data_IF_766968607137
#
_entry.id   IF_766968607137
#
_cell.length_a   1.000
_cell.length_b   1.000
_cell.length_c   1.000
_cell.angle_alpha   90.00
_cell.angle_beta   90.00
_cell.angle_gamma   90.00
#
_symmetry.space_group_name_H-M   'P 1'
#
loop_
_entity.id
_entity.type
_entity.pdbx_description
1 polymer ?
#
# COMPACT_ATOMS: atom_id res chain seq x y z
N UNK A 1 16.90 -9.69 20.54
CA UNK A 1 17.69 -9.11 18.93
C UNK A 1 17.10 -9.85 17.92
N UNK A 2 17.30 -11.08 17.52
CA UNK A 2 16.13 -11.81 16.33
C UNK A 2 15.85 -11.53 15.85
N UNK A 3 14.64 -10.94 16.00
CA UNK A 3 12.97 -10.40 14.94
C UNK A 3 13.56 -8.99 14.64
N UNK A 4 14.21 -7.83 15.23
CA UNK A 4 14.81 -6.49 14.87
C UNK A 4 15.59 -6.79 13.72
N UNK A 5 16.47 -7.84 13.76
CA UNK A 5 17.25 -7.77 12.19
C UNK A 5 16.72 -8.70 11.58
N UNK A 6 16.20 -9.17 11.71
CA UNK A 6 15.22 -9.98 10.70
C UNK A 6 14.00 -8.84 9.86
N UNK A 7 13.24 -7.99 10.53
CA UNK A 7 12.60 -7.15 9.70
C UNK A 7 13.87 -5.93 8.89
N UNK A 8 14.97 -5.91 9.35
CA UNK A 8 15.66 -5.16 8.97
C UNK A 8 16.37 -5.55 7.54
N UNK A 9 16.25 -7.11 7.49
CA UNK A 9 17.22 -7.55 6.73
C UNK A 9 15.96 -7.83 5.32
N UNK A 10 14.41 -8.33 5.77
CA UNK A 10 13.51 -8.05 5.34
C UNK A 10 13.11 -6.82 4.58
N UNK A 11 12.80 -5.84 4.93
CA UNK A 11 12.98 -4.13 4.71
C UNK A 11 14.28 -4.28 3.48
N UNK A 12 15.68 -4.42 3.55
CA UNK A 12 16.98 -4.20 3.25
C UNK A 12 16.35 -5.21 1.67
N UNK A 13 16.21 -6.69 1.98
CA UNK A 13 16.25 -7.49 0.56
C UNK A 13 14.69 -6.49 -0.18
N UNK A 14 13.67 -6.17 0.47
CA UNK A 14 12.58 -6.09 -0.37
C UNK A 14 12.89 -4.61 -1.21
N UNK A 15 13.79 -3.74 -0.05
CA UNK A 15 14.37 -2.28 -0.72
C UNK A 15 15.34 -2.92 -1.60
N UNK A 16 16.37 -3.56 -1.65
CA UNK A 16 16.91 -3.98 -2.83
C UNK A 16 16.53 -4.95 -3.94
N UNK A 17 15.78 -5.51 -3.95
CA UNK A 17 14.53 -6.14 -4.86
C UNK A 17 14.22 -4.82 -5.59
N UNK A 18 13.38 -3.99 -4.98
CA UNK A 18 13.37 -3.06 -5.61
C UNK A 18 13.97 -2.32 -6.77
N UNK A 19 15.01 -1.75 -5.64
CA UNK A 19 16.09 -0.86 -5.96
C UNK A 19 16.83 -1.61 -7.52
N UNK A 20 17.17 -2.86 -7.66
CA UNK A 20 17.59 -3.86 -8.38
C UNK A 20 17.09 -3.79 -10.03
N UNK A 21 15.52 -3.87 -9.69
CA UNK A 21 14.06 -3.85 -10.71
C UNK A 21 13.88 -1.81 -11.04
N UNK A 22 14.23 -1.57 -10.39
CA UNK A 22 14.31 0.07 -10.21
C UNK A 22 15.51 0.53 -11.06
N UNK A 23 16.33 -0.60 -12.00
CA UNK A 23 17.49 0.02 -12.23
C UNK A 23 17.15 1.28 -13.46
N UNK A 24 17.40 2.37 -13.71
CA UNK A 24 17.73 3.38 -13.54
C UNK A 24 17.12 3.32 -15.07
N UNK A 25 16.06 3.72 -15.27
CA UNK A 25 14.45 4.15 -16.36
C UNK A 25 13.73 5.50 -15.96
N UNK A 26 14.14 6.09 -15.17
CA UNK A 26 13.13 7.29 -15.20
C UNK A 26 12.15 7.13 -15.96
N UNK A 27 10.58 6.36 -15.80
CA UNK A 27 9.60 7.11 -16.60
C UNK A 27 9.75 8.25 -17.65
N UNK A 28 10.01 8.34 -18.80
CA UNK A 28 9.39 9.79 -19.73
C UNK A 28 8.40 10.39 -19.45
N UNK A 29 7.66 10.52 -18.03
CA UNK A 29 6.96 11.44 -17.81
C UNK A 29 7.34 12.31 -16.79
N UNK A 30 9.20 12.55 -16.86
CA UNK A 30 9.84 13.54 -16.39
C UNK A 30 9.71 14.51 -17.52
N UNK A 31 9.68 16.13 -17.38
CA UNK A 31 9.70 17.26 -18.10
C UNK A 31 10.14 16.94 -19.34
N UNK A 32 9.13 17.20 -20.67
CA UNK A 32 9.95 17.29 -22.07
C UNK A 32 11.16 17.43 -22.30
N UNK A 33 12.17 16.68 -22.45
CA UNK A 33 13.42 16.73 -22.79
C UNK A 33 13.38 17.18 -24.41
N UNK A 34 13.03 18.49 -24.84
CA UNK A 34 12.63 18.79 -26.01
C UNK A 34 14.06 18.53 -26.90
N UNK A 35 14.84 18.34 -26.20
CA UNK A 35 16.36 18.23 -26.93
C UNK A 35 16.96 17.07 -27.37
N UNK A 36 16.19 15.72 -26.41
CA UNK A 36 16.65 14.72 -26.76
C UNK A 36 15.41 14.04 -27.42
N UNK A 37 14.42 14.47 -27.70
CA UNK A 37 13.19 14.32 -28.22
C UNK A 37 13.53 14.99 -30.08
N UNK A 38 13.73 16.08 -30.03
CA UNK A 38 14.65 16.41 -31.18
C UNK A 38 15.31 15.81 -31.94
N UNK A 39 16.22 15.79 -31.55
CA UNK A 39 17.24 14.60 -32.23
C UNK A 39 16.74 12.90 -32.39
N UNK A 40 15.55 12.70 -31.79
CA UNK A 40 15.04 11.18 -32.20
C UNK A 40 14.49 11.19 -33.02
N UNK A 41 13.53 12.33 -33.26
CA UNK A 41 12.51 12.76 -34.50
C UNK A 41 13.41 13.22 -35.98
N UNK A 42 14.45 13.78 -35.54
CA UNK A 42 15.45 14.35 -36.49
C UNK A 42 16.07 12.69 -36.91
N UNK A 43 15.93 11.07 -36.32
CA UNK A 43 16.32 10.19 -36.30
C UNK A 43 15.25 9.18 -36.85
N UNK A 44 13.79 10.00 -37.49
CA UNK A 44 12.70 9.36 -38.34
C UNK A 44 13.06 9.75 -39.41
N UNK A 45 12.92 8.59 -40.70
CA UNK A 45 13.02 8.91 -42.16
C UNK A 45 12.00 9.97 -42.81
N UNK A 46 12.00 10.70 -42.98
CA UNK A 46 11.71 11.95 -43.47
C UNK A 46 10.08 11.81 -44.47
N UNK A 47 10.44 10.41 -45.25
CA UNK A 47 9.54 9.95 -46.08
C UNK A 47 8.28 9.07 -45.28
N UNK A 48 8.96 8.80 -44.16
CA UNK A 48 7.30 8.39 -42.84
C UNK A 48 6.82 9.39 -42.28
N UNK A 49 7.84 10.71 -41.62
CA UNK A 49 6.99 11.86 -41.33
C UNK A 49 5.94 12.07 -42.01
N UNK A 50 6.47 12.63 -43.04
CA UNK A 50 5.34 13.38 -44.49
C UNK A 50 4.06 12.58 -44.19
N UNK A 51 4.30 11.01 -44.32
CA UNK A 51 2.73 10.02 -44.29
C UNK A 51 1.57 9.83 -43.11
N UNK A 52 2.26 9.87 -42.09
CA UNK A 52 1.77 9.91 -40.81
C UNK A 52 1.90 10.19 -39.58
N UNK A 53 2.75 11.55 -39.24
CA UNK A 53 3.30 12.16 -37.71
C UNK A 53 2.73 12.12 -37.02
N UNK A 54 1.11 12.13 -37.05
CA UNK A 54 0.80 11.99 -35.71
C UNK A 54 0.68 10.47 -34.83
N UNK A 55 0.54 9.35 -35.67
CA UNK A 55 0.29 7.65 -35.67
C UNK A 55 1.81 7.19 -34.72
N UNK A 56 2.79 7.76 -35.29
CA UNK A 56 4.11 7.72 -35.20
C UNK A 56 4.74 8.12 -33.96
N UNK A 57 4.19 9.08 -33.43
CA UNK A 57 4.38 9.88 -32.13
C UNK A 57 3.55 9.04 -31.23
N UNK A 58 2.14 8.89 -31.69
CA UNK A 58 1.34 8.44 -30.99
C UNK A 58 1.72 6.55 -30.03
N UNK A 59 2.17 6.19 -31.52
CA UNK A 59 1.97 4.38 -31.14
C UNK A 59 4.31 4.78 -30.30
N UNK A 60 4.94 5.49 -30.61
CA UNK A 60 5.84 5.31 -29.25
C UNK A 60 5.56 5.91 -27.71
N UNK A 61 4.62 6.63 -28.01
CA UNK A 61 4.03 7.08 -26.99
C UNK A 61 3.65 5.86 -25.69
N UNK A 62 2.52 5.19 -26.70
CA UNK A 62 2.03 4.01 -26.08
C UNK A 62 3.39 2.84 -25.64
N UNK A 63 4.08 2.58 -26.34
CA UNK A 63 5.25 1.79 -26.29
C UNK A 63 5.76 2.22 -25.24
N UNK A 64 5.93 3.38 -24.68
CA UNK A 64 6.70 3.98 -23.41
C UNK A 64 6.05 3.68 -22.81
N UNK A 65 5.03 4.27 -22.22
CA UNK A 65 3.77 3.65 -21.23
C UNK A 65 3.69 2.50 -20.58
N UNK A 66 3.61 1.40 -21.69
CA UNK A 66 3.64 0.06 -22.15
C UNK A 66 4.47 -0.63 -21.05
N UNK A 67 6.01 0.00 -21.34
CA UNK A 67 7.25 -0.20 -20.73
C UNK A 67 6.95 0.11 -19.08
N UNK A 68 7.39 1.17 -18.96
CA UNK A 68 7.00 2.01 -17.85
C UNK A 68 5.95 0.98 -16.69
N UNK A 69 4.57 1.06 -17.19
CA UNK A 69 3.68 0.06 -16.46
C UNK A 69 3.88 -0.92 -16.13
N UNK A 70 4.75 -1.88 -17.75
CA UNK A 70 5.21 -3.42 -17.36
C UNK A 70 6.11 -3.76 -16.14
N UNK A 71 7.32 -2.35 -15.86
CA UNK A 71 8.03 -2.76 -14.95
C UNK A 71 8.23 -2.17 -13.82
N UNK A 72 6.78 -1.41 -13.38
CA UNK A 72 5.98 -0.90 -12.05
C UNK A 72 5.49 -2.07 -11.89
N UNK A 73 4.64 -2.90 -12.47
CA UNK A 73 3.71 -4.22 -12.40
C UNK A 73 4.83 -5.40 -12.33
N UNK A 74 6.60 -5.65 -12.58
CA UNK A 74 7.23 -6.56 -11.89
C UNK A 74 7.76 -6.02 -10.71
N UNK A 75 7.95 -4.54 -10.43
CA UNK A 75 8.49 -4.31 -9.38
C UNK A 75 7.21 -4.61 -8.06
N UNK A 76 5.90 -4.51 -8.49
CA UNK A 76 5.22 -4.69 -7.30
C UNK A 76 4.80 -6.68 -7.36
N UNK A 77 5.00 -7.04 -8.33
CA UNK A 77 4.93 -8.57 -8.61
C UNK A 77 6.13 -9.00 -7.20
N UNK A 78 7.62 -8.36 -7.47
CA UNK A 78 8.42 -8.49 -6.38
C UNK A 78 8.04 -8.40 -5.11
N UNK A 79 8.05 -7.21 -4.74
CA UNK A 79 7.26 -7.17 -3.72
C UNK A 79 6.04 -7.91 -2.87
N UNK A 80 5.02 -8.02 -3.75
CA UNK A 80 3.45 -8.83 -3.15
C UNK A 80 4.31 -10.42 -3.17
N UNK A 81 4.97 -11.07 -4.06
CA UNK A 81 5.65 -12.30 -3.52
C UNK A 81 6.68 -12.24 -2.12
N UNK A 82 7.35 -11.02 -2.20
CA UNK A 82 7.99 -10.78 -0.57
C UNK A 82 7.11 -10.93 0.46
N UNK A 83 5.85 -10.21 -0.39
CA UNK A 83 4.76 -9.93 1.42
C UNK A 83 4.27 -11.51 1.83
N UNK A 84 3.74 -12.20 0.49
CA UNK A 84 3.37 -13.56 0.97
C UNK A 84 4.46 -14.40 1.36
N UNK A 85 5.45 -14.45 0.86
CA UNK A 85 6.64 -15.48 1.81
C UNK A 85 6.75 -14.92 3.69
N UNK A 86 6.72 -13.21 3.21
CA UNK A 86 6.93 -12.91 5.10
C UNK A 86 5.76 -13.41 5.42
N UNK A 87 4.97 -13.30 5.07
CA UNK A 87 3.25 -13.36 5.76
C UNK A 87 2.99 -14.41 6.79
N UNK A 88 3.43 -15.20 6.63
CA UNK A 88 3.42 -16.84 7.18
C UNK A 88 4.97 -16.55 8.52
N UNK A 89 5.92 -15.91 8.47
CA UNK A 89 7.23 -15.39 9.34
C UNK A 89 6.68 -14.60 10.30
N UNK A 90 5.90 -13.58 9.83
CA UNK A 90 5.15 -12.52 10.70
C UNK A 90 4.21 -13.31 11.31
N UNK A 91 3.43 -14.42 11.28
CA UNK A 91 2.31 -14.58 11.85
C UNK A 91 2.67 -15.71 12.80
N UNK A 92 3.85 -16.70 12.65
CA UNK A 92 4.42 -17.55 13.43
C UNK A 92 5.43 -16.61 14.88
N UNK A 93 5.29 -15.75 14.23
CA UNK A 93 5.97 -14.28 15.49
C UNK A 93 4.66 -13.98 16.05
N UNK A 94 3.62 -13.75 15.63
CA UNK A 94 2.15 -13.66 16.43
C UNK A 94 1.89 -14.10 17.40
N UNK A 95 3.03 -15.20 17.63
CA UNK A 95 2.81 -16.16 18.87
C UNK A 95 2.67 -15.73 20.17
N UNK A 96 3.07 -14.24 20.39
CA UNK A 96 3.12 -13.51 21.84
C UNK A 96 2.10 -13.16 22.28
N UNK A 97 0.39 -13.11 21.20
CA UNK A 97 -0.38 -12.96 21.74
C UNK A 97 -1.17 -13.70 22.87
N UNK A 98 -0.54 -15.05 22.85
CA UNK A 98 -0.76 -15.83 24.27
C UNK A 98 -0.15 -14.85 25.68
N UNK A 99 0.81 -14.37 25.33
CA UNK A 99 1.57 -13.88 26.17
C UNK A 99 0.81 -12.60 26.53
N UNK A 100 0.76 -12.22 25.88
CA UNK A 100 -0.24 -10.72 25.92
C UNK A 100 -1.85 -10.41 26.33
N UNK A 101 -2.28 -11.77 26.73
CA UNK A 101 -3.23 -11.70 27.64
C UNK A 101 -2.93 -11.90 29.07
N UNK A 102 -1.48 -12.30 29.23
CA UNK A 102 -0.99 -12.51 30.08
C UNK A 102 -0.55 -10.94 31.03
N UNK A 103 -0.13 -10.38 29.95
CA UNK A 103 0.15 -8.23 30.11
C UNK A 103 -0.84 -7.56 31.04
N UNK A 104 -2.37 -8.43 30.78
CA UNK A 104 -3.20 -7.80 31.41
C UNK A 104 -4.25 -8.57 32.03
N UNK A 105 -3.49 -8.83 33.34
CA UNK A 105 -4.33 -10.22 34.03
C UNK A 105 -5.86 -9.53 34.59
N UNK A 106 -5.94 -8.49 34.79
CA UNK A 106 -6.97 -8.05 35.85
C UNK A 106 -7.96 -6.76 34.70
N UNK A 107 -7.23 -6.83 33.77
CA UNK A 107 -8.26 -5.66 32.84
C UNK A 107 -9.93 -6.58 32.33
N UNK A 108 -10.88 -5.75 32.64
CA UNK A 108 -11.96 -6.39 32.24
C UNK A 108 -11.84 -6.80 30.57
N UNK A 109 -13.02 -7.86 29.95
CA UNK A 109 -12.59 -8.32 29.12
C UNK A 109 -13.04 -7.59 27.70
N UNK A 110 -13.75 -6.03 28.10
CA UNK A 110 -13.93 -5.53 26.33
C UNK A 110 -12.52 -4.97 26.36
N UNK A 111 -11.89 -4.56 27.72
CA UNK A 111 -10.44 -3.61 27.31
C UNK A 111 -9.49 -4.49 27.18
N UNK A 112 -9.37 -5.83 27.32
CA UNK A 112 -8.30 -6.93 26.84
C UNK A 112 -8.40 -7.01 25.09
N UNK A 113 -9.83 -7.43 24.95
CA UNK A 113 -10.29 -7.59 23.29
C UNK A 113 -9.50 -6.74 22.56
N UNK A 114 -10.22 -5.09 23.32
CA UNK A 114 -9.40 -3.71 22.51
C UNK A 114 -8.24 -3.93 22.55
N UNK A 115 -7.11 -4.27 23.39
CA UNK A 115 -5.76 -3.84 23.32
C UNK A 115 -5.20 -4.87 22.55
N UNK A 116 -5.69 -6.39 22.28
CA UNK A 116 -5.14 -7.23 21.87
C UNK A 116 -5.45 -6.80 20.29
N UNK A 117 -6.83 -6.34 20.04
CA UNK A 117 -6.82 -5.86 18.65
C UNK A 117 -5.92 -4.71 18.02
N UNK A 118 -6.12 -3.76 19.21
CA UNK A 118 -4.61 -2.24 18.33
C UNK A 118 -3.37 -3.19 18.73
N UNK A 119 -3.08 -4.26 19.12
CA UNK A 119 -1.32 -4.45 19.34
C UNK A 119 -1.55 -5.06 18.35
N UNK A 120 -2.72 -6.00 17.63
CA UNK A 120 -2.45 -7.09 16.58
C UNK A 120 -2.43 -5.71 15.00
N UNK A 121 -3.44 -4.95 15.52
CA UNK A 121 -3.25 -4.05 14.20
C UNK A 121 -1.55 -3.62 14.46
N UNK A 122 -1.14 -2.81 15.26
CA UNK A 122 0.57 -2.16 15.00
C UNK A 122 1.29 -3.26 14.99
N UNK A 123 1.15 -4.52 15.00
CA UNK A 123 2.18 -5.74 14.74
C UNK A 123 1.90 -5.57 12.89
N UNK A 124 0.34 -5.92 12.64
CA UNK A 124 0.19 -6.18 10.95
C UNK A 124 0.99 -4.89 10.35
N UNK A 125 1.01 -3.78 10.90
CA UNK A 125 1.31 -2.36 10.28
C UNK A 125 2.65 -2.52 10.54
N UNK A 126 3.67 -2.97 11.31
CA UNK A 126 4.93 -2.80 11.64
C UNK A 126 5.31 -3.65 10.50
N UNK A 127 4.67 -5.00 10.13
CA UNK A 127 5.36 -5.61 8.86
C UNK A 127 4.93 -5.39 7.77
N UNK A 128 3.86 -4.66 7.52
CA UNK A 128 3.13 -4.05 6.26
C UNK A 128 3.85 -2.90 5.90
N UNK A 129 4.37 -1.89 6.47
CA UNK A 129 4.88 -0.19 6.59
C UNK A 129 6.22 -0.41 5.42
N UNK A 130 7.39 -1.17 5.87
CA UNK A 130 8.35 -2.08 4.85
C UNK A 130 8.18 -2.06 2.86
N UNK A 131 7.07 -2.91 3.20
CA UNK A 131 6.37 -3.03 1.79
C UNK A 131 5.77 -1.90 1.03
N UNK A 132 4.85 -0.80 1.88
CA UNK A 132 4.33 0.32 1.88
C UNK A 132 5.35 0.98 1.31
N UNK A 133 6.70 1.27 2.15
CA UNK A 133 7.84 2.37 1.75
C UNK A 133 8.31 1.60 0.37
N UNK A 134 8.59 0.52 0.17
CA UNK A 134 8.83 0.03 -0.82
C UNK A 134 8.48 -0.15 -1.84
N UNK A 135 7.05 -0.14 -2.20
CA UNK A 135 6.23 0.34 -2.94
C UNK A 135 6.61 2.07 -4.20
N UNK A 136 6.07 2.44 -2.36
CA UNK A 136 6.32 4.34 -2.82
C UNK A 136 7.37 4.46 -3.68
N UNK A 137 8.96 4.03 -2.96
CA UNK A 137 10.18 4.11 -3.50
C UNK A 137 10.19 3.56 -4.91
N UNK A 138 9.79 2.95 -5.32
CA UNK A 138 9.49 2.18 -6.79
C UNK A 138 8.97 3.12 -7.59
N UNK A 139 7.46 3.46 -7.02
CA UNK A 139 6.45 4.16 -7.97
C UNK A 139 7.56 6.01 -8.14
N UNK A 140 8.41 6.27 -6.66
CA UNK A 140 8.86 7.54 -7.29
C UNK A 140 10.17 7.31 -8.03
N UNK A 141 11.12 6.35 -8.17
CA UNK A 141 12.23 5.91 -8.82
C UNK A 141 11.39 5.89 -10.79
N UNK A 142 10.37 5.82 -10.56
CA UNK A 142 9.66 5.56 -12.07
C UNK A 142 9.24 6.73 -12.48
N UNK A 143 8.87 7.82 -11.46
CA UNK A 143 8.40 9.11 -11.62
C UNK A 143 6.61 8.86 -11.50
N UNK A 144 6.39 8.13 -11.02
CA UNK A 144 4.75 8.24 -11.06
C UNK A 144 4.28 8.39 -10.02
N UNK A 145 4.76 8.44 -8.40
CA UNK A 145 4.30 9.09 -7.57
C UNK A 145 4.83 10.62 -7.34
N UNK A 146 3.80 11.71 -7.36
CA UNK A 146 4.88 13.14 -6.87
C UNK A 146 4.62 13.30 -5.21
N UNK A 147 4.14 12.19 -4.43
CA UNK A 147 3.21 12.18 -3.19
C UNK A 147 5.20 12.64 -2.31
N UNK A 148 4.43 13.59 -1.37
CA UNK A 148 6.55 14.07 -0.86
C UNK A 148 6.21 12.78 0.39
N UNK A 149 7.09 13.03 1.28
CA UNK A 149 7.56 12.46 2.30
C UNK A 149 6.65 12.48 3.56
N UNK A 150 6.55 14.34 3.58
CA UNK A 150 5.66 14.34 4.79
C UNK A 150 4.49 13.85 4.53
N UNK A 151 4.34 14.33 3.33
CA UNK A 151 2.02 13.89 2.75
C UNK A 151 2.10 11.91 3.43
N UNK A 152 3.46 11.20 2.40
CA UNK A 152 3.37 9.75 2.77
C UNK A 152 2.84 9.37 4.58
N UNK A 153 4.00 10.00 5.44
CA UNK A 153 3.93 9.59 6.66
C UNK A 153 2.42 10.39 7.06
N UNK A 154 2.16 11.53 6.47
CA UNK A 154 0.87 12.01 7.24
C UNK A 154 -0.04 10.64 7.06
N UNK A 155 -0.26 10.09 6.09
CA UNK A 155 -1.16 8.95 5.33
C UNK A 155 -0.94 7.95 5.90
N UNK A 156 0.21 7.42 6.42
CA UNK A 156 0.55 6.28 6.79
C UNK A 156 0.28 6.64 8.31
N UNK A 157 0.33 7.32 9.29
CA UNK A 157 -0.22 7.48 10.56
C UNK A 157 -1.24 7.76 10.55
N UNK A 158 -2.10 8.57 9.74
CA UNK A 158 -3.63 8.50 9.53
C UNK A 158 -4.27 6.96 9.33
N UNK A 159 -3.25 6.24 7.97
CA UNK A 159 -4.26 4.71 8.23
C UNK A 159 -4.15 4.04 9.40
N UNK A 160 -3.18 4.10 10.18
CA UNK A 160 -2.48 3.22 11.25
C UNK A 160 -3.23 3.67 12.13
N UNK A 161 -3.73 4.94 12.06
CA UNK A 161 -4.89 5.16 13.52
C UNK A 161 -6.25 4.37 12.72
N UNK A 162 -6.67 4.63 12.09
CA UNK A 162 -7.88 3.77 11.36
C UNK A 162 -7.44 2.49 11.01
N UNK A 163 -6.94 1.87 11.16
CA UNK A 163 -6.76 0.33 11.32
C UNK A 163 -6.60 0.21 13.04
N UNK A 164 -5.82 0.80 14.05
CA UNK A 164 -6.00 -0.03 15.12
C UNK A 164 -7.74 0.33 15.75
N UNK A 165 -7.99 1.70 15.25
CA UNK A 165 -9.67 1.27 15.92
C UNK A 165 -10.91 0.34 14.81
N UNK A 166 -10.29 0.22 13.82
CA UNK A 166 -10.79 -1.23 13.17
C UNK A 166 -10.69 -2.70 13.86
N UNK A 167 -9.25 -2.34 14.26
CA UNK A 167 -8.93 -3.38 15.15
C UNK A 167 -9.57 -4.08 16.49
N UNK A 168 -9.54 -2.79 17.08
CA UNK A 168 -10.57 -2.75 18.01
C UNK A 168 -12.06 -2.74 18.00
N UNK A 169 -12.96 -2.17 17.44
CA UNK A 169 -14.03 -2.24 16.93
C UNK A 169 -14.32 -3.98 16.54
N UNK A 170 -13.59 -4.41 15.68
CA UNK A 170 -13.61 -6.11 15.42
C UNK A 170 -13.25 -7.20 16.49
N UNK A 171 -12.05 -6.75 17.31
CA UNK A 171 -11.89 -7.84 18.70
C UNK A 171 -13.10 -7.75 19.25
N UNK A 172 -13.84 -6.47 19.71
CA UNK A 172 -14.92 -6.30 20.48
C UNK A 172 -15.95 -7.28 20.16
N UNK A 173 -16.04 -7.10 18.48
CA UNK A 173 -17.93 -7.76 18.17
C UNK A 173 -17.20 -9.14 18.43
N UNK A 174 -16.14 -9.53 18.01
CA UNK A 174 -15.96 -11.26 17.74
C UNK A 174 -16.11 -11.40 19.41
N UNK A 175 -15.67 -10.60 20.48
CA UNK A 175 -16.11 -11.13 22.49
C UNK A 175 -17.35 -11.22 22.31
N UNK A 176 -18.21 -10.18 21.63
CA UNK A 176 -19.68 -10.80 22.26
C UNK A 176 -20.53 -12.00 21.21
N UNK A 177 -20.05 -12.17 20.17
CA UNK A 177 -20.41 -12.90 19.25
C UNK A 177 -20.03 -14.58 19.26
N UNK A 178 -19.14 -15.64 20.50
CA UNK A 178 -19.04 -16.37 21.30
C UNK A 178 -20.29 -17.45 21.30
N UNK A 179 -21.49 -17.28 20.97
CA UNK A 179 -22.61 -18.28 20.66
C UNK A 179 -22.73 -18.51 19.17
N UNK A 180 -22.96 -20.06 19.43
CA UNK A 180 -23.02 -20.98 18.19
C UNK A 180 -24.22 -20.32 16.79
N UNK A 181 -25.07 -19.49 17.09
CA UNK A 181 -26.26 -19.28 16.53
C UNK A 181 -25.83 -18.41 14.93
N UNK A 182 -25.21 -18.93 14.22
CA UNK A 182 -24.65 -18.36 12.75
C UNK A 182 -25.44 -17.81 11.98
N UNK A 183 -25.08 -17.11 11.12
CA UNK A 183 -25.70 -16.08 10.06
C UNK A 183 -26.64 -14.63 10.23
N UNK A 184 -27.45 -14.49 11.08
CA UNK A 184 -28.81 -13.20 11.24
C UNK A 184 -27.47 -12.54 12.49
N UNK A 185 -27.23 -13.30 13.32
CA UNK A 185 -26.10 -12.31 14.56
C UNK A 185 -25.01 -11.41 13.81
N UNK A 186 -24.53 -12.40 12.83
CA UNK A 186 -22.85 -12.20 12.70
C UNK A 186 -23.71 -10.85 11.64
N UNK A 187 -24.43 -11.03 10.51
CA UNK A 187 -25.27 -10.00 9.97
C UNK A 187 -25.37 -8.48 10.37
N UNK A 188 -26.41 -8.95 11.56
CA UNK A 188 -26.41 -7.89 12.44
C UNK A 188 -24.80 -6.75 12.98
N UNK A 189 -24.40 -7.61 13.76
CA UNK A 189 -23.06 -7.37 13.71
C UNK A 189 -22.08 -6.80 13.39
N UNK A 190 -22.12 -7.05 11.88
CA UNK A 190 -21.24 -6.03 10.93
C UNK A 190 -22.16 -5.50 10.28
N UNK A 191 -23.39 -4.93 9.89
CA UNK A 191 -23.82 -4.15 9.67
C UNK A 191 -23.63 -2.79 9.41
N UNK A 192 -23.34 -1.98 10.97
CA UNK A 192 -22.47 -1.31 11.26
C UNK A 192 -21.68 -0.79 10.93
N UNK A 193 -20.33 -1.71 10.89
CA UNK A 193 -19.52 -1.78 10.35
C UNK A 193 -19.21 -1.70 8.53
N UNK A 194 -20.55 -2.31 8.16
CA UNK A 194 -20.50 -1.83 6.61
C UNK A 194 -21.10 -0.72 6.09
N UNK A 195 -21.91 -0.57 6.87
CA UNK A 195 -22.79 1.09 6.56
C UNK A 195 -21.56 1.90 7.10
N UNK A 196 -21.10 1.92 8.11
CA UNK A 196 -19.90 3.12 8.46
C UNK A 196 -18.47 2.78 7.30
N UNK A 197 -18.27 1.65 7.00
CA UNK A 197 -17.29 2.02 5.57
C UNK A 197 -18.06 2.48 4.20
N UNK A 198 -19.26 2.16 3.80
CA UNK A 198 -19.79 2.40 2.66
C UNK A 198 -20.26 4.31 2.92
N UNK A 199 -20.78 4.22 4.30
CA UNK A 199 -21.27 6.05 4.26
C UNK A 199 -20.00 7.02 4.98
N UNK A 200 -18.85 6.62 6.00
CA UNK A 200 -18.08 7.36 6.93
C UNK A 200 -17.27 7.24 6.44
N UNK A 201 -16.50 6.47 5.85
CA UNK A 201 -15.27 6.13 5.36
C UNK A 201 -15.35 7.57 3.71
N UNK A 202 -15.72 7.16 2.85
CA UNK A 202 -16.25 7.72 1.67
C UNK A 202 -16.30 9.39 2.44
N UNK A 203 -16.98 9.59 3.04
CA UNK A 203 -17.87 11.43 3.20
C UNK A 203 -16.93 11.86 4.22
N UNK A 204 -16.31 11.39 5.59
CA UNK A 204 -15.54 11.69 6.41
C UNK A 204 -13.91 11.46 6.22
N UNK A 205 -13.80 10.10 5.86
CA UNK A 205 -12.36 9.98 6.06
C UNK A 205 -11.76 10.02 4.61
N UNK A 206 -12.08 9.81 3.41
CA UNK A 206 -11.28 10.23 2.18
C UNK A 206 -11.32 11.47 2.18
N UNK A 207 -11.75 12.47 2.47
CA UNK A 207 -11.51 13.84 1.58
C UNK A 207 -10.72 14.53 2.85
N UNK A 208 -10.26 13.64 4.36
CA UNK A 208 -8.75 13.62 5.61
C UNK A 208 -7.29 13.32 4.06
N UNK A 209 -7.56 12.24 3.13
CA UNK A 209 -6.56 12.14 1.98
C UNK A 209 -6.15 13.05 0.71
N UNK A 210 -7.78 13.14 0.27
CA UNK A 210 -7.71 13.98 -0.67
C UNK A 210 -8.57 15.02 -0.80
N UNK A 211 -7.91 16.27 -1.19
CA UNK A 211 -8.62 17.26 -2.45
C UNK A 211 -9.74 17.63 -3.05
N UNK A 212 -11.18 17.39 -2.71
CA UNK A 212 -12.28 17.15 -3.68
C UNK A 212 -12.50 18.69 -3.94
N UNK A 213 -12.18 18.70 -4.87
CA UNK A 213 -12.81 20.29 -5.90
C UNK A 213 -13.98 19.71 -7.00
N UNK A 214 -14.69 21.01 -7.30
CA UNK A 214 -16.41 20.99 -7.52
C UNK A 214 -15.35 20.27 -9.11
N UNK A 215 -16.18 19.56 -9.92
CA UNK A 215 -15.90 19.54 -11.27
C UNK A 215 -16.52 20.96 -12.19
N UNK A 216 -15.61 21.51 -12.84
CA UNK A 216 -15.91 22.71 -13.75
C UNK A 216 -17.10 22.55 -14.75
#
# INVERSE_FOLDING_TARGET
MRARVLILWVAVAAAAGVLSVVQVRRCPHAPFDRAADAQRVAAIPVEQLLHDPASLLVDQRRQREAACIAAYGRARAVVAVAAIVFAPLAWLLLGWHRGLARLLPNAPRPARYAAVGALLSLWIWAWGAPFDVAEVLAARGLGLSRESATTFLSNQGAALGLQVLAGVIIAQTIGVLRRPRWSLRYAAALAPLAVFMAIVVPLWIAPLFNSYRPMP
#
